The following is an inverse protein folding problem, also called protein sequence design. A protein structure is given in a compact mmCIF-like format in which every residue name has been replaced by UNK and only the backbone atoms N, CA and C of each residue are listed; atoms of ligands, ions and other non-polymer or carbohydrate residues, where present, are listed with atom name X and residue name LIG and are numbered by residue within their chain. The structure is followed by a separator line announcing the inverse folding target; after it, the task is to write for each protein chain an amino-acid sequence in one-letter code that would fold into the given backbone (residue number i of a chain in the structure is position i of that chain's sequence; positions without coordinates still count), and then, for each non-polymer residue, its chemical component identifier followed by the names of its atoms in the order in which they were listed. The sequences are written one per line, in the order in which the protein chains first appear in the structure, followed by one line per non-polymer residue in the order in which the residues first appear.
data_IF_535872488257
#
_entry.id   IF_535872488257
#
_cell.length_a   1.000
_cell.length_b   1.000
_cell.length_c   1.000
_cell.angle_alpha   90.00
_cell.angle_beta   90.00
_cell.angle_gamma   90.00
#
_symmetry.space_group_name_H-M   'P 1'
#
loop_
_entity.id
_entity.type
_entity.pdbx_description
1 polymer ?
#
# COMPACT_ATOMS: atom_id res chain seq x y z
N UNK A 1 -9.62 13.71 34.27
CA UNK A 1 -9.61 14.04 32.91
C UNK A 1 -10.32 14.48 32.33
N UNK A 2 -10.32 15.41 31.75
CA UNK A 2 -11.68 15.99 31.28
C UNK A 2 -11.52 15.14 29.29
N UNK A 3 -12.82 15.14 28.72
CA UNK A 3 -11.81 14.90 27.55
C UNK A 3 -12.08 16.05 26.54
N UNK A 4 -10.62 15.82 25.50
CA UNK A 4 -9.96 16.75 24.55
C UNK A 4 -11.49 17.50 24.31
N UNK A 5 -11.64 18.77 23.87
CA UNK A 5 -12.66 19.11 23.70
C UNK A 5 -12.73 18.92 21.90
N UNK A 6 -14.23 19.00 21.88
CA UNK A 6 -14.71 18.89 20.43
C UNK A 6 -14.45 19.69 19.69
N UNK A 7 -13.68 21.14 20.14
CA UNK A 7 -13.65 22.28 19.44
C UNK A 7 -13.61 22.24 17.85
N UNK A 8 -13.47 21.16 17.09
CA UNK A 8 -13.57 21.71 15.21
C UNK A 8 -14.86 21.17 14.73
N UNK A 9 -15.55 20.37 15.10
CA UNK A 9 -16.84 20.21 14.94
C UNK A 9 -17.86 20.96 15.36
N UNK A 10 -18.20 21.32 16.36
CA UNK A 10 -18.53 22.19 17.18
C UNK A 10 -18.25 23.92 16.45
N UNK A 11 -17.32 23.77 15.39
CA UNK A 11 -17.34 25.37 15.04
C UNK A 11 -17.74 25.24 13.65
N UNK A 12 -18.06 24.07 12.78
CA UNK A 12 -18.73 24.07 11.93
C UNK A 12 -20.14 24.55 11.70
N UNK A 13 -20.41 25.46 10.54
CA UNK A 13 -21.51 25.73 10.60
C UNK A 13 -22.70 25.08 10.51
N UNK A 14 -24.04 25.01 10.47
CA UNK A 14 -25.02 24.51 11.45
C UNK A 14 -25.06 23.22 9.89
N UNK A 15 -24.93 23.42 8.82
CA UNK A 15 -25.19 23.12 7.05
C UNK A 15 -24.33 22.29 7.43
N UNK A 16 -22.81 22.32 7.26
CA UNK A 16 -21.87 21.79 7.12
C UNK A 16 -21.70 20.46 7.94
N UNK A 17 -21.88 21.25 9.39
CA UNK A 17 -22.02 19.69 10.31
C UNK A 17 -23.45 18.94 9.92
N UNK A 18 -24.64 19.28 9.35
CA UNK A 18 -25.74 18.32 9.16
C UNK A 18 -25.09 17.71 8.16
N UNK A 19 -23.97 17.74 6.80
CA UNK A 19 -24.03 17.47 5.66
C UNK A 19 -22.51 16.43 5.60
N UNK A 20 -21.45 16.66 6.78
CA UNK A 20 -20.74 15.91 7.52
C UNK A 20 -21.42 14.56 7.93
N UNK A 21 -22.29 14.87 9.03
CA UNK A 21 -22.79 13.85 9.91
C UNK A 21 -23.42 12.50 8.89
N UNK A 22 -24.64 13.69 7.42
CA UNK A 22 -24.81 12.37 6.92
C UNK A 22 -24.17 11.58 5.87
N UNK A 23 -22.96 11.97 5.18
CA UNK A 23 -22.16 11.45 5.04
C UNK A 23 -21.57 10.68 5.96
N UNK A 24 -21.15 10.57 6.78
CA UNK A 24 -20.62 9.88 7.90
C UNK A 24 -21.52 8.91 8.45
N UNK A 25 -22.60 9.15 8.28
CA UNK A 25 -23.69 8.07 8.41
C UNK A 25 -23.84 7.41 7.36
N UNK A 26 -23.88 7.67 6.11
CA UNK A 26 -23.73 7.02 5.11
C UNK A 26 -22.91 6.09 4.26
N UNK A 27 -21.48 6.59 4.75
CA UNK A 27 -20.33 5.72 4.39
C UNK A 27 -20.08 4.62 5.71
N UNK A 28 -21.12 4.73 7.02
CA UNK A 28 -20.99 3.49 7.77
C UNK A 28 -21.74 2.74 7.28
N UNK A 29 -22.95 2.94 6.95
CA UNK A 29 -23.99 1.96 6.38
C UNK A 29 -23.68 1.24 5.33
N UNK A 30 -23.02 2.05 4.21
CA UNK A 30 -22.25 1.66 3.39
C UNK A 30 -21.32 0.21 3.30
N UNK A 31 -20.71 0.40 4.52
CA UNK A 31 -19.60 -0.40 5.13
C UNK A 31 -19.73 -1.67 5.87
N UNK A 32 -20.59 -1.35 7.30
CA UNK A 32 -21.52 -2.16 7.93
C UNK A 32 -22.91 -2.84 7.21
N UNK A 33 -22.97 -2.65 6.39
CA UNK A 33 -24.88 -3.47 6.26
C UNK A 33 -23.72 -4.51 5.65
N UNK A 34 -23.33 -4.74 4.52
CA UNK A 34 -22.56 -5.65 3.55
C UNK A 34 -21.81 -6.47 4.73
N UNK A 35 -21.10 -6.16 5.45
CA UNK A 35 -20.33 -6.35 6.12
C UNK A 35 -20.49 -7.22 7.47
N UNK A 36 -21.82 -7.27 7.82
CA UNK A 36 -22.74 -7.78 9.14
C UNK A 36 -22.75 -9.08 8.33
N UNK A 37 -22.74 -9.77 7.55
CA UNK A 37 -22.83 -11.18 6.63
C UNK A 37 -22.09 -11.82 6.57
N UNK A 38 -20.92 -11.16 6.83
CA UNK A 38 -19.67 -11.48 6.58
C UNK A 38 -18.89 -12.43 7.85
N UNK A 39 -18.17 -14.11 7.33
CA UNK A 39 -17.33 -14.38 8.52
C UNK A 39 -17.49 -14.06 10.18
N UNK A 40 -16.83 -13.11 9.95
CA UNK A 40 -16.65 -12.15 11.13
C UNK A 40 -17.90 -11.99 11.81
N UNK A 41 -19.25 -11.14 11.12
CA UNK A 41 -19.86 -10.21 11.53
C UNK A 41 -20.52 -11.60 11.87
N UNK A 42 -21.03 -12.70 11.34
CA UNK A 42 -21.70 -14.17 11.99
C UNK A 42 -21.14 -14.41 12.69
N UNK A 43 -19.69 -14.58 13.00
CA UNK A 43 -19.25 -15.85 14.10
C UNK A 43 -18.70 -14.80 15.49
N UNK A 44 -18.31 -14.06 15.15
CA UNK A 44 -17.23 -13.40 16.23
C UNK A 44 -18.79 -12.82 16.88
N UNK A 45 -17.60 -13.81 18.46
CA UNK A 45 -18.34 -13.55 19.82
C UNK A 45 -18.58 -12.07 20.14
N UNK A 46 -17.77 -11.47 19.90
CA UNK A 46 -17.57 -9.37 20.21
C UNK A 46 -18.53 -9.18 19.26
N UNK A 47 -19.52 -9.25 18.23
CA UNK A 47 -20.40 -9.15 17.76
C UNK A 47 -22.35 -10.07 17.84
N UNK A 48 -21.73 -10.66 18.97
CA UNK A 48 -23.10 -11.37 18.85
C UNK A 48 -24.40 -10.50 19.55
N UNK A 49 -24.20 -9.28 20.01
CA UNK A 49 -25.24 -8.65 20.76
C UNK A 49 -25.90 -7.82 19.53
N UNK A 50 -25.33 -7.09 18.90
CA UNK A 50 -25.33 -6.53 17.35
C UNK A 50 -26.23 -7.37 16.42
N UNK A 51 -25.83 -8.55 16.48
CA UNK A 51 -26.69 -9.51 15.17
C UNK A 51 -27.59 -10.05 15.50
N UNK A 52 -27.73 -10.17 17.20
CA UNK A 52 -29.57 -10.48 17.46
C UNK A 52 -30.29 -9.60 17.21
N UNK A 53 -29.56 -8.38 17.76
CA UNK A 53 -30.50 -6.97 17.43
C UNK A 53 -31.07 -6.83 15.95
N UNK A 54 -29.94 -6.82 14.92
CA UNK A 54 -30.26 -6.74 13.71
C UNK A 54 -30.94 -7.44 12.78
N UNK A 55 -31.22 -9.10 13.73
CA UNK A 55 -31.81 -10.23 13.28
C UNK A 55 -33.48 -10.01 13.68
N UNK A 56 -33.90 -9.53 14.52
CA UNK A 56 -35.21 -9.05 15.05
C UNK A 56 -36.00 -8.08 15.12
N UNK A 57 -34.84 -6.46 14.33
CA UNK A 57 -35.74 -5.39 14.10
C UNK A 57 -35.70 -5.23 12.36
N UNK A 58 -36.24 -4.71 12.06
CA UNK A 58 -36.33 -4.34 10.40
C UNK A 58 -35.09 -3.93 9.72
N UNK A 59 -34.28 -4.97 9.26
CA UNK A 59 -33.03 -4.77 8.44
C UNK A 59 -32.72 -3.71 7.61
N UNK A 60 -34.22 -2.87 7.02
CA UNK A 60 -33.79 -2.19 6.31
C UNK A 60 -34.28 -0.97 6.86
N UNK A 61 -34.30 -0.44 8.24
CA UNK A 61 -34.38 0.81 8.39
C UNK A 61 -32.69 1.33 9.08
N UNK A 62 -32.45 2.27 8.12
CA UNK A 62 -30.96 2.71 7.95
C UNK A 62 -30.81 3.30 9.56
N UNK A 63 -32.15 4.55 10.23
CA UNK A 63 -32.15 5.10 11.07
C UNK A 63 -31.59 3.73 12.69
N UNK A 64 -32.57 2.82 12.56
CA UNK A 64 -32.37 2.04 13.70
C UNK A 64 -31.13 0.69 13.58
N UNK A 65 -30.95 0.54 12.42
CA UNK A 65 -29.10 -0.28 11.84
C UNK A 65 -28.43 0.48 12.86
N UNK A 66 -28.40 1.95 12.03
CA UNK A 66 -27.17 2.65 12.84
C UNK A 66 -27.28 2.82 14.26
N UNK A 67 -28.35 3.09 14.75
CA UNK A 67 -28.37 3.32 16.33
C UNK A 67 -27.92 1.72 16.98
N UNK A 68 -28.36 0.09 16.42
CA UNK A 68 -27.83 -0.79 17.11
C UNK A 68 -26.11 -0.50 16.64
N UNK A 69 -25.76 -0.40 15.47
CA UNK A 69 -24.22 -0.09 15.71
C UNK A 69 -23.53 0.77 16.37
N UNK A 70 -23.84 1.75 16.66
CA UNK A 70 -23.59 2.47 18.03
C UNK A 70 -22.96 1.70 19.21
N UNK A 71 -24.45 1.43 19.45
CA UNK A 71 -24.50 1.00 20.73
C UNK A 71 -24.21 -0.55 20.97
N UNK A 72 -24.07 -1.12 20.39
CA UNK A 72 -23.74 -2.80 20.56
C UNK A 72 -22.72 -3.05 19.98
N UNK A 73 -21.95 -2.52 18.63
CA UNK A 73 -20.61 -2.62 18.54
C UNK A 73 -19.81 -2.05 19.51
N UNK A 74 -18.82 -3.37 20.27
CA UNK A 74 -17.65 -2.88 20.80
C UNK A 74 -16.02 -2.24 20.08
N UNK A 75 -15.66 -1.42 20.77
CA UNK A 75 -14.08 -1.20 20.11
C UNK A 75 -13.28 -2.06 20.60
N UNK A 76 -12.91 -2.85 19.40
CA UNK A 76 -11.83 -4.23 19.40
C UNK A 76 -10.59 -4.09 18.91
N UNK A 77 -9.60 -4.70 19.21
CA UNK A 77 -8.05 -4.88 18.69
C UNK A 77 -8.04 -5.91 18.31
N UNK A 78 -6.79 -6.29 17.85
CA UNK A 78 -6.09 -7.10 16.21
C UNK A 78 -6.70 -8.98 16.86
N UNK A 79 -6.45 -9.06 17.85
CA UNK A 79 -6.84 -10.35 18.78
C UNK A 79 -7.94 -11.03 18.37
N UNK A 80 -9.03 -9.99 18.35
CA UNK A 80 -10.63 -9.96 17.90
C UNK A 80 -10.55 -10.68 16.45
N UNK A 81 -9.60 -9.90 15.72
CA UNK A 81 -9.65 -10.36 14.01
C UNK A 81 -8.79 -11.42 13.96
N UNK A 82 -7.68 -11.81 14.66
CA UNK A 82 -6.73 -13.01 14.60
C UNK A 82 -6.88 -14.55 13.79
N UNK A 83 -7.96 -14.89 14.65
CA UNK A 83 -8.58 -16.40 14.35
C UNK A 83 -9.13 -16.59 13.09
N UNK A 84 -9.72 -15.59 12.30
CA UNK A 84 -9.99 -15.33 11.11
C UNK A 84 -9.07 -14.49 10.41
N UNK A 85 -8.15 -14.27 10.31
CA UNK A 85 -7.08 -13.99 9.82
C UNK A 85 -5.84 -14.65 9.36
N UNK A 86 -5.81 -15.55 10.47
CA UNK A 86 -4.87 -17.09 10.37
C UNK A 86 -5.53 -18.12 9.54
N UNK A 87 -6.43 -18.16 9.55
CA UNK A 87 -7.35 -19.16 8.65
C UNK A 87 -6.43 -19.01 6.67
N UNK A 88 -6.11 -17.59 6.28
CA UNK A 88 -5.53 -17.22 5.06
C UNK A 88 -3.65 -18.05 4.95
N UNK A 89 -3.40 -18.48 5.84
CA UNK A 89 -2.58 -19.26 6.26
C UNK A 89 -2.69 -20.69 6.31
N UNK A 90 -3.47 -20.94 6.61
CA UNK A 90 -4.18 -22.91 6.69
C UNK A 90 -3.72 -23.56 5.84
N UNK A 91 -3.02 -24.47 5.56
CA UNK A 91 -2.88 -25.60 4.53
C UNK A 91 -3.48 -26.72 4.61
N UNK A 92 -4.68 -27.07 3.42
CA UNK A 92 -4.56 -26.23 2.62
C UNK A 92 -5.49 -24.90 3.22
N UNK A 93 -5.65 -24.08 2.44
CA UNK A 93 -6.57 -22.83 2.64
C UNK A 93 -7.73 -23.19 1.52
N UNK A 94 -8.58 -22.91 2.16
CA UNK A 94 -9.75 -23.42 1.48
C UNK A 94 -10.52 -22.26 1.12
N UNK A 95 -11.27 -21.71 -0.36
CA UNK A 95 -11.37 -20.76 -0.32
C UNK A 95 -13.24 -20.63 0.44
N UNK A 96 -14.22 -21.79 0.42
CA UNK A 96 -14.93 -21.83 1.61
C UNK A 96 -14.71 -20.87 3.17
N UNK A 97 -13.49 -21.41 3.44
CA UNK A 97 -12.86 -21.23 4.84
C UNK A 97 -12.42 -19.58 4.81
N UNK A 98 -12.08 -18.71 4.01
CA UNK A 98 -11.84 -17.52 3.52
C UNK A 98 -12.59 -16.66 3.12
N UNK A 99 -13.59 -16.80 2.43
CA UNK A 99 -14.46 -16.14 1.12
C UNK A 99 -15.33 -15.32 2.51
N UNK A 100 -15.27 -13.97 1.68
CA UNK A 100 -16.26 -13.17 3.36
C UNK A 100 -15.77 -13.22 4.38
N UNK A 101 -14.70 -13.15 4.38
CA UNK A 101 -13.85 -12.92 5.70
C UNK A 101 -14.57 -11.85 6.77
N UNK A 102 -14.15 -10.28 5.91
CA UNK A 102 -14.44 -9.67 6.88
C UNK A 102 -15.40 -8.59 6.02
N UNK A 103 -15.27 -8.53 4.58
CA UNK A 103 -16.15 -7.96 3.70
C UNK A 103 -16.15 -9.23 2.57
N UNK A 104 -17.23 -8.68 1.84
CA UNK A 104 -17.71 -9.68 0.41
C UNK A 104 -17.04 -10.19 -0.49
N UNK A 105 -16.68 -11.03 -0.77
CA UNK A 105 -15.48 -11.96 -1.91
C UNK A 105 -14.50 -12.11 -1.44
N UNK A 106 -13.22 -12.58 -1.82
CA UNK A 106 -11.38 -12.66 -1.23
C UNK A 106 -11.25 -11.51 -1.89
N UNK A 107 -10.22 -11.08 -0.09
CA UNK A 107 -9.16 -9.64 -0.10
C UNK A 107 -8.43 -9.97 -1.53
N UNK A 108 -8.05 -8.67 -1.76
CA UNK A 108 -6.94 -8.26 -2.74
C UNK A 108 -5.40 -8.65 -2.13
N UNK A 109 -5.30 -8.38 -1.58
CA UNK A 109 -4.07 -8.64 -0.52
C UNK A 109 -4.24 -8.94 0.80
N UNK A 110 -3.34 -9.22 1.64
CA UNK A 110 -2.94 -9.29 2.96
C UNK A 110 -1.85 -7.80 3.17
N UNK A 111 -2.44 -6.82 3.46
CA UNK A 111 -1.29 -5.73 4.31
C UNK A 111 -0.40 -6.65 5.31
N UNK A 112 0.84 -6.34 5.54
CA UNK A 112 1.12 -6.77 6.90
C UNK A 112 1.79 -5.37 7.38
N UNK A 113 1.82 -4.98 8.61
CA UNK A 113 2.13 -4.19 9.37
C UNK A 113 3.88 -4.35 10.10
N UNK A 114 4.56 -3.42 9.95
CA UNK A 114 5.80 -3.26 9.88
C UNK A 114 5.72 -3.77 11.54
N UNK A 115 5.96 -4.59 12.22
CA UNK A 115 6.64 -5.23 13.66
C UNK A 115 6.67 -4.28 14.70
N UNK A 116 6.30 -3.42 15.37
CA UNK A 116 6.67 -2.28 15.80
C UNK A 116 7.56 -2.41 17.48
N UNK A 117 7.46 -3.77 17.38
CA UNK A 117 8.33 -3.97 18.93
C UNK A 117 8.73 -5.37 19.64
N UNK A 118 9.06 -6.44 18.56
CA UNK A 118 9.20 -8.00 18.82
C UNK A 118 8.19 -9.05 18.65
N UNK A 119 6.65 -8.18 18.55
CA UNK A 119 5.75 -8.69 18.27
C UNK A 119 5.56 -9.54 16.43
N UNK A 120 5.19 -10.39 16.61
CA UNK A 120 5.09 -11.25 15.22
C UNK A 120 4.18 -10.28 14.36
N UNK A 121 4.23 -9.94 13.52
CA UNK A 121 3.60 -9.19 12.20
C UNK A 121 1.81 -9.40 12.52
N UNK A 122 1.23 -8.24 12.04
CA UNK A 122 -0.47 -8.43 12.14
C UNK A 122 -0.65 -7.98 10.72
N UNK A 123 -1.68 -9.17 10.37
CA UNK A 123 -1.95 -9.30 9.04
C UNK A 123 -3.46 -8.25 8.70
N UNK A 124 -3.68 -8.13 7.79
CA UNK A 124 -4.53 -7.32 7.75
C UNK A 124 -5.57 -7.08 6.07
N UNK A 125 -6.29 -8.05 5.99
CA UNK A 125 -7.32 -8.09 4.75
C UNK A 125 -7.24 -7.21 4.00
N UNK A 126 -6.88 -6.60 2.81
CA UNK A 126 -7.14 -5.34 2.11
C UNK A 126 -8.64 -5.68 1.01
N UNK A 127 -9.59 -5.44 0.75
CA UNK A 127 -10.35 -5.56 -0.45
C UNK A 127 -10.92 -4.41 -1.31
N UNK A 128 -11.04 -4.58 -2.24
CA UNK A 128 -11.14 -3.62 -3.40
C UNK A 128 -12.33 -2.61 -3.07
N UNK A 129 -11.70 -0.97 -2.85
CA UNK A 129 -12.79 -0.24 -2.20
C UNK A 129 -13.95 -0.24 -3.52
N UNK A 130 -14.77 0.11 -3.04
CA UNK A 130 -15.52 0.73 -4.12
C UNK A 130 -15.32 2.07 -5.18
N UNK A 131 -16.18 2.32 -6.27
CA UNK A 131 -14.99 3.22 -7.10
C UNK A 131 -14.74 4.52 -6.53
N UNK A 132 -16.28 4.94 -5.70
CA UNK A 132 -16.01 6.19 -5.10
C UNK A 132 -15.25 6.59 -4.69
N UNK A 133 -14.48 6.00 -3.52
CA UNK A 133 -13.14 5.67 -2.39
C UNK A 133 -12.00 5.81 -3.52
N UNK A 134 -11.74 4.92 -4.72
CA UNK A 134 -11.18 4.98 -5.00
C UNK A 134 -9.83 6.50 -5.34
N UNK A 135 -10.77 7.55 -5.24
CA UNK A 135 -10.33 8.94 -5.86
C UNK A 135 -9.60 9.37 -4.50
N UNK A 136 -9.67 8.76 -3.46
CA UNK A 136 -8.99 9.47 -2.24
C UNK A 136 -7.50 10.00 -2.30
N UNK A 137 -6.55 10.67 -1.98
CA UNK A 137 -5.11 11.03 -2.06
C UNK A 137 -4.32 10.07 -1.53
N UNK A 138 -4.78 9.18 -0.52
CA UNK A 138 -4.62 7.68 -0.01
C UNK A 138 -3.67 6.87 -1.21
N UNK A 139 -4.50 7.05 -2.48
CA UNK A 139 -4.10 6.03 -3.84
C UNK A 139 -3.63 6.94 -4.67
N UNK A 140 -3.64 8.11 -4.57
CA UNK A 140 -3.04 8.91 -5.86
C UNK A 140 -2.34 9.72 -5.61
N UNK A 141 -1.26 9.54 -5.81
CA UNK A 141 -0.24 10.72 -5.84
C UNK A 141 0.23 10.57 -7.12
N UNK A 142 -0.84 11.38 -8.31
CA UNK A 142 -0.44 11.43 -9.59
C UNK A 142 0.82 12.83 -9.98
N UNK A 143 1.62 12.61 -10.56
CA UNK A 143 2.28 13.33 -11.21
C UNK A 143 1.23 14.81 -11.94
N UNK A 144 2.38 16.08 -11.24
CA UNK A 144 2.12 16.99 -12.11
C UNK A 144 2.49 16.96 -13.39
N UNK A 145 1.98 17.56 -14.90
CA UNK A 145 2.01 17.58 -16.13
C UNK A 145 3.15 17.66 -16.67
N UNK A 146 4.43 18.49 -15.12
CA UNK A 146 5.38 19.50 -15.64
C UNK A 146 7.28 18.68 -15.05
N UNK A 147 6.81 17.55 -14.61
CA UNK A 147 8.05 16.84 -14.27
C UNK A 147 7.75 15.50 -13.84
N UNK A 148 9.14 14.52 -13.58
CA UNK A 148 9.14 13.47 -12.46
C UNK A 148 9.29 13.62 -11.15
N UNK A 149 8.20 12.55 -10.34
CA UNK A 149 8.24 12.57 -8.98
C UNK A 149 9.34 11.41 -8.58
N UNK A 150 10.57 12.06 -7.96
CA UNK A 150 11.92 11.45 -7.15
C UNK A 150 10.46 10.55 -5.69
N UNK A 151 9.83 9.41 -6.21
CA UNK A 151 9.41 8.95 -4.62
C UNK A 151 9.75 7.49 -4.59
N UNK A 152 11.02 6.83 -4.14
CA UNK A 152 11.20 5.15 -4.04
C UNK A 152 9.86 4.74 -3.02
N UNK A 153 9.40 3.88 -3.84
CA UNK A 153 8.19 2.84 -4.03
C UNK A 153 8.67 1.21 -4.32
N UNK A 154 8.07 0.71 -3.50
CA UNK A 154 8.30 -0.96 -3.39
C UNK A 154 7.26 -1.48 -3.49
N UNK A 155 7.47 -2.63 -4.67
CA UNK A 155 6.41 -3.19 -4.95
C UNK A 155 6.77 -4.92 -4.66
N UNK A 156 7.53 -4.99 -3.71
CA UNK A 156 7.89 -6.21 -2.99
C UNK A 156 6.88 -7.30 -2.49
N UNK A 157 6.69 -8.22 -2.44
CA UNK A 157 5.85 -9.17 -1.51
C UNK A 157 7.01 -10.17 -0.69
N UNK A 158 6.12 -10.62 0.76
CA UNK A 158 6.79 -10.88 1.57
C UNK A 158 6.40 -12.79 0.96
N UNK A 159 5.47 -13.26 0.53
CA UNK A 159 4.78 -14.53 0.50
C UNK A 159 3.42 -14.01 -0.71
N UNK A 160 2.81 -15.37 -1.20
CA UNK A 160 1.88 -15.34 -2.09
C UNK A 160 1.49 -17.04 -1.34
N UNK A 161 0.01 -16.42 -0.94
CA UNK A 161 -1.02 -17.74 -0.49
C UNK A 161 -1.25 -18.24 -1.43
N UNK A 162 -1.46 -19.89 -1.27
CA UNK A 162 -2.32 -20.33 -2.42
C UNK A 162 -3.50 -20.59 -1.97
N UNK A 163 -5.08 -19.68 -2.12
CA UNK A 163 -6.73 -20.35 -1.96
C UNK A 163 -7.35 -21.49 -2.54
N UNK A 164 -7.40 -22.78 -2.64
CA UNK A 164 -7.83 -24.12 -3.22
C UNK A 164 -9.53 -23.37 -3.10
N UNK A 165 -9.81 -23.18 -4.42
CA UNK A 165 -11.37 -22.46 -4.88
C UNK A 165 -12.01 -23.93 -5.07
N UNK A 166 -13.41 -23.38 -4.47
CA UNK A 166 -14.58 -24.79 -4.41
C UNK A 166 -14.55 -25.52 -5.21
N UNK A 167 -14.20 -25.48 -6.88
CA UNK A 167 -14.12 -26.30 -7.73
C UNK A 167 -13.54 -27.51 -7.79
N UNK A 168 -12.43 -27.62 -6.71
CA UNK A 168 -11.53 -28.35 -6.41
C UNK A 168 -10.47 -28.55 -7.52
N UNK A 169 -10.18 -27.54 -8.47
CA UNK A 169 -9.24 -27.77 -9.49
C UNK A 169 -8.15 -27.10 -9.64
N UNK A 170 -8.91 -25.52 -8.86
CA UNK A 170 -8.20 -24.42 -9.69
C UNK A 170 -7.97 -23.54 -8.23
N UNK A 171 -6.64 -22.81 -8.01
CA UNK A 171 -6.56 -21.63 -7.23
C UNK A 171 -6.08 -20.70 -7.03
N UNK A 172 -6.97 -19.48 -6.50
CA UNK A 172 -6.35 -18.04 -6.38
C UNK A 172 -5.33 -17.82 -5.44
N UNK A 173 -4.12 -16.98 -5.76
CA UNK A 173 -3.09 -16.33 -5.11
C UNK A 173 -3.67 -15.08 -4.60
N UNK A 174 -3.01 -15.13 -3.12
CA UNK A 174 -3.43 -14.23 -2.61
C UNK A 174 -1.90 -13.32 -1.54
N UNK A 175 -1.63 -12.14 -2.27
CA UNK A 175 -0.28 -12.01 -2.15
C UNK A 175 0.01 -11.00 -0.17
N UNK A 176 0.73 -11.09 0.01
CA UNK A 176 1.41 -10.94 1.55
C UNK A 176 2.50 -9.78 1.72
N UNK A 177 1.96 -8.61 1.44
CA UNK A 177 2.79 -7.40 1.26
C UNK A 177 2.58 -6.11 1.99
N UNK A 178 3.50 -4.72 2.00
CA UNK A 178 2.73 -3.45 2.43
C UNK A 178 2.07 -3.15 2.07
N UNK A 179 1.29 -2.32 2.89
CA UNK A 179 -0.05 -1.73 2.21
C UNK A 179 0.60 -0.81 1.00
N UNK A 180 1.16 0.11 0.77
CA UNK A 180 1.86 0.81 -0.52
C UNK A 180 1.59 -0.44 -1.24
N UNK A 181 2.51 -1.33 -1.44
CA UNK A 181 2.80 -2.63 -2.27
C UNK A 181 1.77 -2.56 -2.92
N UNK A 182 0.80 -2.88 -1.90
CA UNK A 182 -0.80 -3.97 -2.57
C UNK A 182 -1.65 -2.72 -2.87
N UNK A 183 -1.55 -1.54 -2.54
CA UNK A 183 -2.53 -0.92 -3.02
C UNK A 183 -2.21 -0.30 -4.50
N UNK A 184 -0.77 0.07 -4.70
CA UNK A 184 -0.08 0.22 -5.97
C UNK A 184 -0.78 -0.91 -6.78
N UNK A 185 0.09 -1.86 -6.82
CA UNK A 185 -0.09 -2.78 -7.34
C UNK A 185 -1.70 -3.28 -7.78
N UNK A 186 -2.98 -2.84 -6.75
CA UNK A 186 -4.40 -2.50 -6.89
C UNK A 186 -4.82 -1.40 -7.91
N UNK A 187 -4.20 -0.32 -8.33
CA UNK A 187 -4.84 0.47 -8.64
C UNK A 187 -4.40 0.30 -10.38
N UNK A 188 -2.91 -0.37 -10.36
CA UNK A 188 -2.10 -0.47 -11.47
C UNK A 188 -3.12 -2.09 -12.22
N UNK A 189 -3.56 -2.68 -11.43
CA UNK A 189 -4.25 -4.20 -11.37
C UNK A 189 -3.06 -5.27 -12.51
N UNK A 190 -1.91 -5.06 -11.32
CA UNK A 190 -0.31 -5.86 -11.44
C UNK A 190 -0.39 -6.84 -10.82
N UNK A 191 -0.83 -8.01 -11.31
CA UNK A 191 -0.45 -8.99 -10.63
C UNK A 191 1.25 -9.27 -10.29
N UNK A 192 1.42 -10.88 -9.82
CA UNK A 192 2.92 -11.10 -9.70
C UNK A 192 3.42 -11.70 -10.64
N UNK A 193 2.64 -12.74 -11.06
CA UNK A 193 3.09 -13.62 -12.20
C UNK A 193 3.79 -12.88 -13.28
N UNK A 194 3.26 -11.78 -14.22
CA UNK A 194 3.39 -10.60 -14.91
C UNK A 194 4.67 -9.96 -14.84
N UNK A 195 5.33 -9.81 -13.60
CA UNK A 195 6.50 -8.86 -12.77
C UNK A 195 7.74 -9.06 -13.88
N UNK A 196 7.64 -10.12 -14.52
CA UNK A 196 9.23 -10.21 -15.27
C UNK A 196 8.68 -9.93 -17.02
N UNK A 197 7.13 -9.67 -17.41
CA UNK A 197 6.87 -9.24 -18.33
C UNK A 197 7.08 -7.49 -18.77
N UNK A 198 6.83 -6.87 -17.10
CA UNK A 198 6.75 -5.31 -17.16
C UNK A 198 8.57 -4.84 -16.67
N UNK A 199 9.27 -5.42 -16.55
CA UNK A 199 10.66 -5.02 -16.51
C UNK A 199 11.06 -4.17 -17.59
N UNK A 200 10.33 -3.97 -18.69
CA UNK A 200 10.56 -2.88 -19.41
C UNK A 200 9.84 -1.81 -19.07
N UNK A 201 8.90 -1.34 -18.45
CA UNK A 201 7.98 -0.53 -18.20
C UNK A 201 8.41 0.80 -17.13
N UNK A 202 7.65 1.89 -17.11
CA UNK A 202 8.12 3.20 -16.52
C UNK A 202 7.05 3.25 -15.33
N UNK A 203 6.83 2.99 -14.68
CA UNK A 203 6.07 3.65 -13.59
C UNK A 203 5.54 4.87 -13.96
N UNK A 204 4.15 5.79 -14.10
CA UNK A 204 4.15 6.67 -14.33
C UNK A 204 4.51 7.59 -13.91
N UNK A 205 5.23 8.74 -14.61
CA UNK A 205 5.78 9.86 -13.65
C UNK A 205 6.87 9.62 -12.81
N UNK A 206 6.93 8.12 -12.55
CA UNK A 206 8.88 8.45 -11.30
C UNK A 206 9.82 8.69 -12.27
N UNK A 207 10.70 8.74 -11.31
CA UNK A 207 12.19 8.83 -12.14
C UNK A 207 12.61 7.00 -12.28
N UNK A 208 12.75 6.56 -11.29
CA UNK A 208 13.10 5.04 -11.86
C UNK A 208 11.59 3.30 -12.76
N UNK A 209 12.13 3.06 -13.89
CA UNK A 209 11.68 1.84 -14.43
C UNK A 209 10.98 1.44 -13.05
N UNK A 210 10.24 0.39 -13.51
CA UNK A 210 9.67 -0.83 -12.53
C UNK A 210 10.61 -1.96 -12.34
N UNK A 211 11.44 -2.22 -13.16
CA UNK A 211 12.41 -3.13 -12.67
C UNK A 211 13.04 -2.62 -11.43
N UNK A 212 13.24 -1.56 -11.02
CA UNK A 212 13.76 -1.19 -9.24
C UNK A 212 13.01 -1.02 -8.05
N UNK A 213 11.85 -1.33 -8.73
CA UNK A 213 10.61 -1.18 -7.59
C UNK A 213 10.49 -2.94 -6.83
N UNK A 214 11.03 -3.66 -7.49
CA UNK A 214 10.85 -5.55 -7.06
C UNK A 214 12.41 -5.10 -6.75
N UNK A 215 13.54 -5.07 -6.80
CA UNK A 215 14.53 -5.57 -5.97
C UNK A 215 14.29 -5.31 -4.58
N UNK A 216 14.81 -7.06 -4.21
CA UNK A 216 14.45 -6.85 -2.70
C UNK A 216 15.77 -6.54 -1.61
N UNK A 217 17.19 -6.18 -2.53
CA UNK A 217 17.76 -5.29 -1.15
C UNK A 217 17.68 -4.35 -1.29
N UNK A 218 17.95 -3.79 0.28
CA UNK A 218 17.81 -2.36 0.36
C UNK A 218 18.43 -1.55 0.01
N UNK A 219 19.84 -1.88 -0.09
CA UNK A 219 21.07 -1.33 -0.58
C UNK A 219 20.46 -1.13 -2.59
N UNK A 220 20.42 -1.92 -2.80
CA UNK A 220 20.50 -1.82 -4.42
C UNK A 220 19.19 -1.05 -4.62
N UNK A 221 18.39 -1.30 -3.81
CA UNK A 221 16.92 -0.43 -4.22
C UNK A 221 17.36 1.18 -4.49
N UNK A 222 17.89 1.83 -2.84
CA UNK A 222 17.67 2.84 -3.11
C UNK A 222 18.73 3.63 -3.57
N UNK A 223 20.10 2.95 -4.00
CA UNK A 223 21.10 3.01 -4.60
C UNK A 223 20.36 3.38 -6.41
N UNK A 224 19.49 2.64 -6.67
CA UNK A 224 19.44 2.84 -8.15
C UNK A 224 18.10 4.20 -8.37
N UNK A 225 17.35 3.88 -7.17
CA UNK A 225 16.61 5.00 -7.23
C UNK A 225 17.14 6.50 -7.17
N UNK A 226 18.50 6.95 -6.55
CA UNK A 226 19.33 7.61 -6.26
C UNK A 226 19.72 7.71 -7.95
N UNK A 227 20.30 6.87 -8.28
CA UNK A 227 20.74 6.97 -9.76
C UNK A 227 20.43 7.65 -10.26
N UNK A 228 18.75 6.74 -10.32
CA UNK A 228 17.42 7.25 -11.56
C UNK A 228 17.36 8.54 -11.68
N UNK A 229 17.48 9.29 -10.10
CA UNK A 229 16.44 10.46 -9.81
C UNK A 229 17.89 11.52 -10.26
N UNK A 230 19.17 10.83 -10.17
CA UNK A 230 20.27 12.07 -10.49
C UNK A 230 19.93 11.85 -11.90
N UNK A 231 20.40 11.22 -12.65
CA UNK A 231 20.28 11.18 -13.91
C UNK A 231 19.06 11.89 -14.90
N UNK A 232 17.61 11.90 -13.92
CA UNK A 232 16.66 12.85 -14.66
C UNK A 232 16.72 14.28 -14.03
N UNK A 233 16.94 14.93 -15.09
CA UNK A 233 16.96 16.73 -14.82
C UNK A 233 15.44 17.23 -14.70
N UNK A 234 14.93 16.56 -14.80
CA UNK A 234 13.32 17.39 -14.64
C UNK A 234 12.51 16.69 -13.43
N UNK A 235 13.80 16.47 -12.44
CA UNK A 235 12.80 15.88 -11.33
C UNK A 235 12.30 16.85 -10.43
N UNK A 236 11.21 16.83 -10.03
CA UNK A 236 9.99 17.98 -9.89
C UNK A 236 9.54 18.35 -7.96
N UNK A 237 9.79 16.73 -7.78
CA UNK A 237 8.96 16.43 -6.63
C UNK A 237 9.98 15.30 -6.05
N UNK A 238 9.94 15.18 -4.89
CA UNK A 238 10.48 14.51 -4.08
C UNK A 238 9.35 14.07 -2.94
N UNK A 239 9.41 12.49 -2.60
CA UNK A 239 8.28 11.71 -1.77
C UNK A 239 8.69 11.23 -1.60
N UNK A 240 8.67 10.90 0.07
CA UNK A 240 8.98 9.86 1.00
C UNK A 240 8.27 9.50 1.75
N UNK A 241 7.46 8.48 2.14
CA UNK A 241 6.93 7.85 3.49
C UNK A 241 7.13 8.11 4.59
N UNK A 242 8.62 8.22 4.62
CA UNK A 242 9.62 8.39 6.11
C UNK A 242 11.13 8.74 5.75
N UNK A 243 10.63 9.95 6.84
CA UNK A 243 11.73 10.97 6.51
C UNK A 243 13.72 9.83 6.93
N UNK A 244 13.16 9.16 7.40
CA UNK A 244 14.26 7.63 7.54
C UNK A 244 14.63 7.35 6.08
N UNK A 245 13.68 7.22 5.05
CA UNK A 245 14.22 6.81 4.09
C UNK A 245 14.56 7.67 2.90
N UNK A 246 14.27 9.15 3.46
CA UNK A 246 14.76 10.31 2.76
C UNK A 246 16.44 10.46 3.21
N UNK A 247 16.32 10.22 4.95
CA UNK A 247 18.27 10.72 4.84
C UNK A 247 18.85 9.52 4.62
N UNK A 248 18.76 8.05 4.47
CA UNK A 248 18.93 6.65 3.86
C UNK A 248 19.33 6.70 2.84
N UNK A 249 18.85 8.05 1.44
CA UNK A 249 18.64 7.84 -0.20
C UNK A 249 20.46 8.66 -0.15
N UNK A 250 19.95 9.92 1.24
CA UNK A 250 21.09 11.41 1.05
C UNK A 250 22.05 10.80 1.60
N UNK A 251 22.42 9.97 2.45
CA UNK A 251 23.60 9.30 2.93
C UNK A 251 23.76 8.22 1.43
N UNK A 252 23.15 7.08 0.66
CA UNK A 252 23.75 6.91 -0.11
C UNK A 252 24.66 7.76 -1.39
N UNK A 253 23.73 8.75 -1.78
CA UNK A 253 23.82 9.91 -2.39
C UNK A 253 25.57 10.33 -1.84
N UNK A 254 25.55 11.00 -0.75
CA UNK A 254 26.79 11.25 -0.16
C UNK A 254 27.88 10.35 -0.36
N UNK A 255 27.82 8.65 0.27
CA UNK A 255 29.23 8.37 0.28
C UNK A 255 29.13 8.08 -0.90
N UNK A 256 28.29 7.71 -1.97
CA UNK A 256 28.61 6.68 -2.97
C UNK A 256 28.55 7.72 -4.33
N UNK A 257 29.10 9.02 -4.08
CA UNK A 257 28.36 10.30 -5.35
C UNK A 257 29.44 10.22 -6.77
N UNK A 258 30.77 9.95 -6.27
CA UNK A 258 31.37 9.77 -7.76
C UNK A 258 31.17 8.33 -8.35
N UNK A 259 30.69 7.47 -7.62
CA UNK A 259 30.52 6.09 -8.25
C UNK A 259 29.08 6.61 -9.23
N UNK A 260 28.14 6.93 -8.80
CA UNK A 260 26.92 7.21 -9.38
C UNK A 260 26.92 8.32 -10.60
N UNK A 261 28.09 9.73 -10.25
CA UNK A 261 28.30 10.51 -11.33
C UNK A 261 29.00 9.14 -12.45
N UNK A 262 29.97 8.69 -12.04
CA UNK A 262 30.88 7.73 -13.57
C UNK A 262 29.48 6.77 -14.23
N UNK A 263 29.01 6.08 -13.47
CA UNK A 263 27.51 5.75 -13.88
C UNK A 263 26.55 6.20 -14.86
N UNK A 264 26.40 7.95 -14.21
CA UNK A 264 25.73 8.28 -15.28
C UNK A 264 26.59 8.89 -16.55
N UNK A 265 28.01 8.87 -16.65
CA UNK A 265 28.32 9.53 -17.34
C UNK A 265 28.81 7.97 -18.56
N UNK A 266 28.92 7.19 -17.87
CA UNK A 266 29.34 5.82 -18.71
C UNK A 266 28.05 5.17 -19.29
N UNK A 267 26.67 5.34 -18.74
CA UNK A 267 25.59 4.31 -18.60
C UNK A 267 25.58 3.29 -18.21
N UNK A 268 26.29 2.93 -16.90
CA UNK A 268 26.88 1.73 -16.65
C UNK A 268 25.99 0.96 -15.66
N UNK A 269 25.11 0.55 -14.89
CA UNK A 269 24.50 -0.19 -13.83
C UNK A 269 25.29 -1.07 -13.06
N UNK A 270 26.13 -0.20 -11.87
CA UNK A 270 27.03 -0.90 -11.34
C UNK A 270 26.70 -2.60 -10.82
N UNK A 271 27.20 -3.52 -10.59
CA UNK A 271 27.39 -4.75 -9.78
C UNK A 271 26.72 -4.18 -8.18
N UNK A 272 25.64 -4.87 -8.31
CA UNK A 272 24.72 -4.80 -7.21
C UNK A 272 24.08 -5.98 -6.45
N UNK A 273 23.59 -6.11 -5.63
CA UNK A 273 23.18 -7.35 -4.88
C UNK A 273 21.89 -7.58 -5.07
N UNK A 274 21.86 -8.81 -6.39
CA UNK A 274 20.61 -9.38 -6.36
C UNK A 274 19.99 -8.80 -7.62
N UNK A 275 20.69 -8.11 -8.37
CA UNK A 275 20.33 -7.16 -9.50
C UNK A 275 19.96 -8.53 -10.64
N UNK A 276 20.65 -9.44 -10.46
CA UNK A 276 21.03 -9.50 -11.92
C UNK A 276 19.68 -10.37 -13.10
N UNK A 277 18.47 -10.49 -11.96
CA UNK A 277 17.14 -11.28 -12.63
C UNK A 277 16.56 -9.24 -13.84
N UNK A 278 16.82 -8.40 -13.07
CA UNK A 278 16.68 -7.01 -13.77
C UNK A 278 17.78 -6.22 -14.31
N UNK A 279 18.88 -6.89 -14.43
CA UNK A 279 20.04 -6.20 -15.20
C UNK A 279 19.86 -5.42 -16.29
N UNK A 280 19.29 -6.24 -17.44
CA UNK A 280 19.51 -6.17 -18.46
C UNK A 280 18.51 -5.13 -19.30
N UNK A 281 16.98 -5.41 -18.08
CA UNK A 281 16.31 -4.34 -18.49
C UNK A 281 16.69 -2.59 -17.93
N UNK A 282 17.64 -2.95 -16.81
CA UNK A 282 17.99 -1.18 -15.84
C UNK A 282 18.86 -0.94 -17.25
N UNK A 283 19.66 -1.27 -17.80
CA UNK A 283 20.81 -1.00 -18.59
C UNK A 283 19.66 -0.12 -20.08
N UNK A 284 18.76 -1.40 -20.54
CA UNK A 284 18.09 -0.33 -21.61
C UNK A 284 17.45 0.64 -21.20
N UNK A 285 17.08 0.87 -19.92
CA UNK A 285 16.99 2.34 -19.36
C UNK A 285 17.44 3.05 -19.02
N UNK A 286 18.77 3.15 -19.01
CA UNK A 286 19.86 4.42 -18.53
C UNK A 286 21.14 4.19 -19.69
N UNK A 287 20.74 5.19 -20.68
CA UNK A 287 21.98 5.69 -21.49
C UNK A 287 22.85 6.59 -20.77
N UNK A 288 24.08 6.67 -21.44
CA UNK A 288 25.22 7.58 -20.84
C UNK A 288 24.69 8.52 -21.18
N UNK A 289 24.98 9.81 -20.07
CA UNK A 289 24.90 11.08 -20.51
C UNK A 289 26.10 12.07 -19.37
N UNK A 290 26.88 11.89 -19.96
CA UNK A 290 28.38 12.55 -19.67
C UNK A 290 28.02 14.20 -19.64
N UNK A 291 27.19 14.90 -19.92
CA UNK A 291 26.67 16.36 -20.00
C UNK A 291 26.06 16.54 -18.54
N UNK A 292 25.01 15.46 -17.86
CA UNK A 292 24.48 15.24 -16.62
C UNK A 292 25.32 15.36 -15.67
N UNK A 293 26.52 14.27 -16.07
CA UNK A 293 27.69 13.87 -14.64
C UNK A 293 28.58 15.46 -14.70
N UNK A 294 28.73 15.99 -15.80
CA UNK A 294 29.16 17.28 -15.34
C UNK A 294 28.61 18.12 -15.19
N UNK A 295 27.52 18.07 -15.15
CA UNK A 295 26.89 18.66 -14.43
C UNK A 295 26.72 19.14 -12.87
N UNK A 296 26.42 17.88 -12.61
CA UNK A 296 26.47 17.44 -11.01
C UNK A 296 27.85 17.71 -10.53
N UNK A 297 28.55 17.00 -11.48
CA UNK A 297 30.03 17.38 -10.30
C UNK A 297 30.16 19.35 -10.45
N UNK A 298 29.62 19.83 -10.98
CA UNK A 298 29.58 21.31 -10.42
C UNK A 298 28.68 21.64 -9.55
N UNK A 299 27.61 20.91 -9.47
CA UNK A 299 26.71 21.14 -8.20
C UNK A 299 27.31 20.73 -6.86
N UNK A 300 28.11 19.25 -6.83
CA UNK A 300 28.55 18.60 -5.96
C UNK A 300 28.03 17.77 -4.69
N UNK A 301 28.11 16.81 -4.02
CA UNK A 301 27.28 16.19 -3.30
C UNK A 301 26.43 16.99 -1.88
N UNK A 302 25.18 16.15 -1.29
CA UNK A 302 24.28 16.93 -1.06
C UNK A 302 24.71 17.80 0.80
N UNK A 303 25.96 16.90 1.39
CA UNK A 303 26.01 17.50 2.07
C UNK A 303 27.36 18.44 2.32
N UNK A 304 28.12 18.94 1.36
CA UNK A 304 29.59 19.52 1.16
C UNK A 304 29.17 21.22 1.65
N UNK A 305 29.69 21.72 2.87
CA UNK A 305 30.00 22.54 3.37
C UNK A 305 31.09 22.76 3.66
#
# INVERSE_FOLDING_TARGET
MSPPASHLLDSLPADLSQQLKGHVDQALLNFTRPNSTSQFGQNAPVLAKFREAIAQGDSKDDIEFLRHFRALVPITSYEHYEPFVTKFFATPCKEVDVKDMLAPGLPYFLARSSATSGKESKFFPQYRPQPQYLRHPIYLTIPSSEGTIFAPSSLKYANVLKIDLEDGQSSEKLLVCSLSSGITRMLMNWDVEHDMDRLDLWVPGQTAPFAVTILESHRSFFFLHALFALADSRVATMSFLFASAFVSVLHYIQEEWFLLLDCIEMGIIPDLENINHVREALKKHFPANPARAAELREIGPPWCH
#
